data_IF_078732796413
#
_entry.id   IF_078732796413
#
_cell.length_a   1.000
_cell.length_b   1.000
_cell.length_c   1.000
_cell.angle_alpha   90.00
_cell.angle_beta   90.00
_cell.angle_gamma   90.00
#
_symmetry.space_group_name_H-M   'P 1'
#
loop_
_entity.id
_entity.type
_entity.pdbx_description
1 polymer ?
#
# COMPACT_ATOMS: atom_id res chain seq x y z
N UNK A 1 -7.49 -47.26 18.19
CA UNK A 1 -7.96 -46.20 18.20
C UNK A 1 -8.09 -45.30 17.14
N UNK A 2 -9.06 -45.60 16.27
CA UNK A 2 -9.29 -44.89 14.84
C UNK A 2 -9.20 -43.09 14.83
N UNK A 3 -8.10 -42.95 14.21
CA UNK A 3 -7.49 -41.40 14.21
C UNK A 3 -8.74 -40.05 14.14
N UNK A 4 -8.31 -39.70 14.80
CA UNK A 4 -9.92 -37.89 14.60
C UNK A 4 -8.93 -37.02 13.63
N UNK A 5 -8.48 -37.58 12.38
CA UNK A 5 -7.33 -36.90 11.57
C UNK A 5 -8.27 -35.98 10.26
N UNK A 6 -9.13 -36.85 9.91
CA UNK A 6 -10.26 -36.26 9.47
C UNK A 6 -11.27 -35.58 9.62
N UNK A 7 -11.56 -35.01 11.00
CA UNK A 7 -12.63 -34.52 11.47
C UNK A 7 -12.18 -33.08 11.29
N UNK A 8 -10.54 -32.87 11.73
CA UNK A 8 -10.11 -31.15 11.72
C UNK A 8 -10.21 -30.56 10.93
N UNK A 9 -9.37 -31.30 9.96
CA UNK A 9 -9.22 -30.56 7.97
C UNK A 9 -10.58 -30.68 7.70
N UNK A 10 -11.52 -31.00 7.65
CA UNK A 10 -13.09 -30.79 7.58
C UNK A 10 -13.88 -29.23 8.27
N UNK A 11 -13.12 -29.68 9.33
CA UNK A 11 -13.98 -28.49 10.19
C UNK A 11 -13.44 -27.00 9.95
N UNK A 12 -11.77 -26.79 9.44
CA UNK A 12 -10.84 -25.55 8.55
C UNK A 12 -11.46 -25.23 7.30
N UNK A 13 -11.55 -26.73 6.78
CA UNK A 13 -12.26 -26.04 5.17
C UNK A 13 -14.14 -25.51 5.62
N UNK A 14 -14.93 -25.81 6.37
CA UNK A 14 -16.19 -25.63 6.13
C UNK A 14 -16.30 -24.14 7.03
N UNK A 15 -15.42 -23.98 8.24
CA UNK A 15 -15.00 -22.75 9.03
C UNK A 15 -14.48 -21.80 8.12
N UNK A 16 -13.78 -21.94 6.88
CA UNK A 16 -13.13 -20.77 5.94
C UNK A 16 -14.01 -20.54 4.86
N UNK A 17 -14.81 -21.62 4.69
CA UNK A 17 -16.11 -21.00 3.78
C UNK A 17 -17.27 -20.06 4.20
N UNK A 18 -17.20 -20.93 5.77
CA UNK A 18 -18.75 -20.36 6.46
C UNK A 18 -18.56 -18.53 6.88
N UNK A 19 -17.18 -18.57 7.08
CA UNK A 19 -16.65 -16.77 7.54
C UNK A 19 -16.49 -16.07 5.64
N UNK A 20 -16.64 -16.72 4.79
CA UNK A 20 -16.59 -15.15 3.73
C UNK A 20 -18.08 -15.27 3.80
N UNK A 21 -18.92 -16.00 4.20
CA UNK A 21 -20.57 -15.51 4.16
C UNK A 21 -21.03 -14.27 5.32
N UNK A 22 -20.16 -14.08 6.12
CA UNK A 22 -20.74 -12.90 7.39
C UNK A 22 -20.22 -11.61 7.18
N UNK A 23 -19.87 -11.80 5.77
CA UNK A 23 -19.52 -10.04 5.28
C UNK A 23 -19.94 -9.41 3.75
N UNK A 24 -20.93 -9.98 3.47
CA UNK A 24 -22.01 -9.42 2.41
C UNK A 24 -22.04 -7.66 1.95
N UNK A 25 -20.79 -7.14 2.82
CA UNK A 25 -20.59 -5.49 2.45
C UNK A 25 -19.63 -5.53 2.19
N UNK A 26 -18.68 -6.52 1.47
CA UNK A 26 -17.61 -5.95 0.41
C UNK A 26 -17.58 -4.98 -0.58
N UNK A 27 -18.09 -4.00 0.13
CA UNK A 27 -17.71 -2.43 -0.86
C UNK A 27 -16.33 -2.98 -1.82
N UNK A 28 -16.23 -3.00 -3.14
CA UNK A 28 -15.48 -2.59 -3.80
C UNK A 28 -14.38 -1.83 -3.65
N UNK A 29 -12.92 -2.40 -3.28
CA UNK A 29 -12.14 -1.83 -3.07
C UNK A 29 -12.13 -0.73 -4.02
N UNK A 30 -12.53 0.42 -4.19
CA UNK A 30 -12.45 1.50 -5.34
C UNK A 30 -10.73 2.56 -5.09
N UNK A 31 -10.33 1.65 -4.15
CA UNK A 31 -8.65 2.54 -3.50
C UNK A 31 -7.62 2.64 -5.13
N UNK A 32 -7.63 1.39 -5.68
CA UNK A 32 -6.46 1.17 -6.57
C UNK A 32 -6.51 2.40 -7.60
N UNK A 33 -7.62 3.12 -8.06
CA UNK A 33 -8.10 4.33 -8.59
C UNK A 33 -7.89 5.75 -8.53
N UNK A 34 -8.85 5.52 -7.29
CA UNK A 34 -9.16 7.14 -7.00
C UNK A 34 -8.29 8.19 -5.93
N UNK A 35 -7.09 7.19 -5.25
CA UNK A 35 -6.26 8.33 -4.25
C UNK A 35 -5.21 8.68 -4.96
N UNK A 36 -4.89 8.53 -5.67
CA UNK A 36 -3.28 8.82 -5.85
C UNK A 36 -2.99 10.37 -7.23
N UNK A 37 -4.05 10.11 -7.85
CA UNK A 37 -3.97 11.29 -8.61
C UNK A 37 -4.74 12.57 -8.63
N UNK A 38 -5.53 12.85 -7.87
CA UNK A 38 -6.90 13.92 -7.59
C UNK A 38 -5.88 14.28 -5.65
N UNK A 39 -5.06 13.74 -5.38
CA UNK A 39 -4.68 14.69 -4.29
C UNK A 39 -3.61 15.55 -4.32
N UNK A 40 -2.84 14.93 -5.68
CA UNK A 40 -1.31 15.91 -5.87
C UNK A 40 -2.03 17.12 -6.95
N UNK A 41 -2.82 17.38 -7.73
CA UNK A 41 -3.24 18.06 -8.41
C UNK A 41 -4.38 19.24 -7.74
N UNK A 42 -4.79 18.93 -6.89
CA UNK A 42 -5.57 19.69 -5.94
C UNK A 42 -4.80 20.48 -5.00
N UNK A 43 -3.45 20.59 -4.85
CA UNK A 43 -2.54 20.94 -3.54
C UNK A 43 -2.11 21.95 -4.52
N UNK A 44 -1.80 22.45 -5.28
CA UNK A 44 -1.22 23.46 -6.37
C UNK A 44 -1.93 24.58 -6.02
N UNK A 45 -3.31 24.29 -6.56
CA UNK A 45 -4.12 25.27 -6.86
C UNK A 45 -4.72 26.34 -5.87
N UNK A 46 -4.35 25.76 -4.33
CA UNK A 46 -4.59 25.90 -3.11
C UNK A 46 -3.43 27.21 -2.56
N UNK A 47 -2.34 26.47 -3.03
CA UNK A 47 -1.13 27.51 -2.32
C UNK A 47 -0.52 28.92 -3.24
N UNK A 48 -1.63 29.90 -4.16
CA UNK A 48 -2.21 30.83 -4.94
C UNK A 48 -2.19 32.05 -4.50
N UNK A 49 -2.85 31.48 -3.30
CA UNK A 49 -3.93 32.72 -3.08
C UNK A 49 -4.11 33.36 -1.40
N UNK A 50 -2.74 33.53 -0.91
CA UNK A 50 -2.68 34.06 0.24
C UNK A 50 -1.98 35.35 -0.12
N UNK A 51 -2.79 36.40 -0.60
CA UNK A 51 -2.72 37.79 0.03
C UNK A 51 -2.67 38.12 1.37
N UNK A 52 -2.12 39.18 2.20
CA UNK A 52 -1.63 39.17 3.64
C UNK A 52 -3.46 39.50 4.34
N UNK A 53 -3.74 39.36 4.04
CA UNK A 53 -5.45 40.12 4.57
C UNK A 53 -6.21 38.80 5.17
N UNK A 54 -6.28 37.51 5.35
CA UNK A 54 -6.65 36.60 5.55
C UNK A 54 -6.45 35.46 6.44
N UNK A 55 -5.98 35.96 7.74
CA UNK A 55 -5.67 35.47 8.74
C UNK A 55 -7.10 33.72 9.30
N UNK A 56 -8.00 34.52 8.55
CA UNK A 56 -9.25 33.77 8.73
C UNK A 56 -9.65 32.93 8.20
N UNK A 57 -9.25 33.49 6.39
CA UNK A 57 -9.99 32.06 5.60
C UNK A 57 -8.80 30.84 5.56
N UNK A 58 -7.69 31.62 6.20
CA UNK A 58 -6.43 30.25 6.31
C UNK A 58 -7.02 29.25 7.91
N UNK A 59 -7.12 29.94 8.89
CA UNK A 59 -7.98 28.69 10.03
C UNK A 59 -9.20 28.43 9.69
N UNK A 60 -10.15 28.53 8.54
CA UNK A 60 -11.15 28.00 8.77
C UNK A 60 -10.55 27.15 7.37
N UNK A 61 -9.33 27.32 6.35
CA UNK A 61 -9.30 26.13 5.60
C UNK A 61 -8.64 24.89 6.59
N UNK A 62 -8.17 24.96 7.81
CA UNK A 62 -7.52 24.30 8.11
C UNK A 62 -8.56 23.50 9.24
N UNK A 63 -9.49 24.13 9.84
CA UNK A 63 -11.22 23.09 10.08
C UNK A 63 -11.47 22.94 9.56
N UNK A 64 -11.51 22.78 7.96
CA UNK A 64 -12.34 21.92 7.46
C UNK A 64 -11.56 21.12 6.81
N UNK A 65 -10.10 21.13 6.59
CA UNK A 65 -9.34 20.20 6.26
C UNK A 65 -9.22 18.99 7.66
N UNK A 66 -9.22 19.60 8.98
CA UNK A 66 -9.45 18.39 9.85
C UNK A 66 -11.12 17.74 10.09
N UNK A 67 -11.41 18.49 9.47
CA UNK A 67 -13.23 17.96 9.50
C UNK A 67 -13.08 16.72 8.56
N UNK A 68 -12.65 17.31 7.07
CA UNK A 68 -12.87 16.00 6.31
C UNK A 68 -12.02 14.82 6.24
N UNK A 69 -10.69 15.11 6.95
CA UNK A 69 -9.82 13.94 7.75
C UNK A 69 -10.12 13.13 8.56
N UNK A 70 -10.61 13.63 9.42
CA UNK A 70 -11.17 13.57 10.82
C UNK A 70 -12.39 12.14 10.63
N UNK A 71 -13.63 12.46 9.66
CA UNK A 71 -14.31 11.54 9.24
C UNK A 71 -13.60 10.70 7.97
N UNK A 72 -12.75 10.94 6.95
CA UNK A 72 -11.93 9.69 6.05
C UNK A 72 -11.04 9.12 7.12
N UNK A 73 -9.99 9.49 8.33
CA UNK A 73 -9.84 8.61 9.18
C UNK A 73 -10.60 7.53 9.80
N UNK A 74 -11.49 8.12 10.79
CA UNK A 74 -12.90 6.99 11.50
C UNK A 74 -13.03 5.90 9.86
N UNK A 75 -12.99 6.00 8.91
CA UNK A 75 -13.74 5.32 8.11
C UNK A 75 -12.62 3.92 7.23
N UNK A 76 -11.27 5.33 7.55
CA UNK A 76 -10.17 4.18 6.98
C UNK A 76 -9.41 3.37 8.23
N UNK A 77 -9.43 4.05 9.76
CA UNK A 77 -8.97 3.06 10.61
C UNK A 77 -9.87 1.53 10.95
N UNK A 78 -11.35 1.74 10.85
CA UNK A 78 -12.70 1.13 10.72
C UNK A 78 -12.20 0.31 9.51
N UNK A 79 -11.47 0.41 8.38
CA UNK A 79 -11.56 -0.44 7.22
C UNK A 79 -9.95 -1.27 7.71
N UNK A 80 -9.13 -1.36 8.25
CA UNK A 80 -7.98 -2.07 8.65
C UNK A 80 -7.85 -3.15 9.91
N UNK A 81 -8.71 -3.95 9.45
CA UNK A 81 -8.55 -5.24 10.29
C UNK A 81 -8.05 -6.48 9.92
N UNK A 82 -6.80 -6.83 10.49
CA UNK A 82 -5.84 -8.01 9.91
C UNK A 82 -6.27 -9.01 10.49
N UNK A 83 -7.93 -9.02 11.17
CA UNK A 83 -8.59 -10.73 11.75
C UNK A 83 -8.31 -11.36 11.14
N UNK A 84 -8.67 -12.10 9.37
CA UNK A 84 -8.21 -12.55 8.41
C UNK A 84 -6.86 -13.03 8.71
N UNK A 85 -5.91 -12.24 9.22
CA UNK A 85 -4.50 -12.75 9.13
C UNK A 85 -4.47 -13.56 10.24
N UNK A 86 -4.62 -13.21 11.16
CA UNK A 86 -4.75 -14.01 12.89
C UNK A 86 -5.18 -15.18 12.51
N UNK A 87 -6.62 -15.13 12.16
CA UNK A 87 -7.25 -16.82 11.58
C UNK A 87 -7.00 -17.66 10.93
N UNK A 88 -6.31 -17.31 9.45
CA UNK A 88 -5.15 -18.00 8.83
C UNK A 88 -4.18 -18.53 9.60
N UNK A 89 -3.23 -17.32 10.36
CA UNK A 89 -2.02 -17.45 10.48
C UNK A 89 -2.40 -18.87 11.87
N UNK A 90 -3.36 -19.04 12.51
CA UNK A 90 -4.14 -19.81 13.61
C UNK A 90 -3.84 -21.17 13.08
N UNK A 91 -4.89 -21.11 11.72
CA UNK A 91 -4.94 -22.24 11.22
C UNK A 91 -3.68 -22.95 10.70
N UNK A 92 -2.90 -22.26 10.10
CA UNK A 92 -1.62 -22.57 9.37
C UNK A 92 -0.77 -22.96 10.37
N UNK A 93 -0.75 -22.63 11.78
CA UNK A 93 -0.41 -23.18 12.85
C UNK A 93 -0.52 -24.46 13.25
N UNK A 94 -1.89 -24.54 13.56
CA UNK A 94 -2.83 -26.12 14.08
C UNK A 94 -2.51 -27.07 13.16
N UNK A 95 -2.52 -27.13 11.66
CA UNK A 95 -2.17 -27.92 10.63
C UNK A 95 -0.67 -28.01 10.27
N UNK A 96 -0.10 -27.13 10.26
CA UNK A 96 1.21 -27.44 10.83
C UNK A 96 1.73 -28.15 11.81
N UNK A 97 1.59 -28.25 13.16
CA UNK A 97 1.54 -28.48 14.41
C UNK A 97 1.21 -30.57 14.29
N UNK A 98 -0.16 -30.21 13.57
CA UNK A 98 -0.57 -31.70 13.66
C UNK A 98 -0.83 -33.04 12.74
N UNK A 99 0.26 -31.84 11.54
CA UNK A 99 0.33 -32.77 10.38
C UNK A 99 1.56 -34.20 10.70
N UNK A 100 1.00 -35.08 11.40
CA UNK A 100 2.13 -36.12 11.12
C UNK A 100 2.77 -36.69 9.58
N UNK A 101 3.33 -35.61 8.79
CA UNK A 101 3.95 -36.24 7.29
C UNK A 101 5.28 -36.60 7.83
N UNK A 102 5.75 -38.10 7.74
CA UNK A 102 7.27 -38.76 7.66
C UNK A 102 7.99 -38.03 6.79
N UNK A 103 7.35 -37.29 5.40
CA UNK A 103 8.40 -36.91 4.54
C UNK A 103 9.37 -35.45 5.70
N UNK A 104 8.42 -34.84 6.43
CA UNK A 104 9.01 -33.16 7.34
C UNK A 104 9.02 -33.35 8.70
N UNK A 105 10.48 -33.48 9.04
CA UNK A 105 10.42 -33.82 10.27
C UNK A 105 10.83 -32.75 10.79
N UNK A 106 9.53 -33.13 12.47
CA UNK A 106 9.56 -31.47 13.21
C UNK A 106 10.60 -31.05 13.70
N UNK A 107 11.89 -30.75 13.03
CA UNK A 107 12.65 -30.16 12.86
C UNK A 107 12.56 -28.79 11.97
N UNK A 108 12.04 -29.31 11.21
CA UNK A 108 11.98 -28.39 10.00
C UNK A 108 10.45 -27.60 10.01
N UNK A 109 9.19 -27.86 10.77
CA UNK A 109 8.29 -27.37 11.34
C UNK A 109 8.02 -26.18 12.19
N UNK A 110 8.95 -26.26 13.28
CA UNK A 110 9.06 -25.34 13.97
C UNK A 110 9.31 -24.14 13.81
N UNK A 111 10.37 -23.99 12.56
CA UNK A 111 10.36 -22.49 12.30
C UNK A 111 9.54 -21.62 11.88
N UNK A 112 8.59 -22.40 11.09
CA UNK A 112 7.13 -22.31 10.26
C UNK A 112 6.26 -22.10 11.31
N UNK A 113 6.06 -22.71 12.14
CA UNK A 113 5.00 -22.45 13.48
C UNK A 113 5.22 -21.22 14.23
N UNK A 114 6.67 -21.10 14.17
CA UNK A 114 7.35 -19.42 15.37
C UNK A 114 7.12 -18.82 14.23
N UNK A 115 7.13 -19.20 12.91
CA UNK A 115 6.96 -17.74 12.02
C UNK A 115 5.53 -17.08 11.56
N UNK A 116 4.39 -18.32 11.78
CA UNK A 116 3.09 -18.02 11.77
C UNK A 116 2.42 -17.33 13.10
N UNK A 117 2.98 -17.92 14.35
CA UNK A 117 3.06 -16.76 15.91
C UNK A 117 3.26 -15.63 16.15
N UNK A 118 4.37 -15.52 15.08
CA UNK A 118 4.78 -14.11 15.07
C UNK A 118 4.18 -12.95 14.15
N UNK A 119 3.52 -13.83 13.09
CA UNK A 119 2.59 -13.02 12.37
C UNK A 119 0.97 -12.66 12.93
N UNK A 120 0.82 -13.54 13.40
CA UNK A 120 -0.62 -13.58 14.42
C UNK A 120 -0.28 -12.80 15.27
N UNK A 121 1.04 -12.16 16.57
CA UNK A 121 1.16 -11.23 17.22
C UNK A 121 0.90 -9.87 16.51
N UNK A 122 1.77 -9.90 15.72
CA UNK A 122 1.60 -8.51 14.84
C UNK A 122 0.80 -7.71 14.37
N UNK A 123 -0.57 -8.89 13.70
CA UNK A 123 -1.33 -8.89 13.09
C UNK A 123 -2.74 -8.38 14.17
N UNK A 124 -2.08 -8.47 15.70
CA UNK A 124 -2.80 -8.83 16.48
C UNK A 124 -2.94 -7.15 17.25
N UNK A 125 -1.93 -6.95 17.43
CA UNK A 125 -1.19 -5.40 17.38
C UNK A 125 -1.18 -4.71 16.97
N UNK A 126 -1.28 -4.70 15.18
CA UNK A 126 -1.72 -3.91 14.46
C UNK A 126 -3.31 -3.67 14.59
N UNK A 127 -3.98 -4.77 14.64
CA UNK A 127 -5.44 -4.38 15.11
C UNK A 127 -6.15 -4.01 16.50
N UNK A 128 -5.59 -3.96 17.52
CA UNK A 128 -5.77 -3.70 18.54
C UNK A 128 -4.89 -2.28 18.75
N UNK A 129 -3.97 -1.93 18.40
CA UNK A 129 -3.15 -0.79 18.66
C UNK A 129 -3.81 0.16 17.51
N UNK A 130 -5.10 1.30 17.74
CA UNK A 130 -5.56 2.34 17.20
C UNK A 130 -4.83 3.18 16.67
N UNK A 131 -3.38 3.16 17.49
CA UNK A 131 -2.18 4.04 16.77
C UNK A 131 -1.08 2.94 16.65
N UNK A 132 -1.27 2.39 16.08
CA UNK A 132 0.19 1.42 15.57
C UNK A 132 1.37 2.45 14.96
N UNK A 133 2.18 2.55 15.23
CA UNK A 133 3.69 3.06 14.74
C UNK A 133 3.87 2.87 13.27
N UNK A 134 4.08 3.33 12.23
CA UNK A 134 3.80 2.89 10.84
C UNK A 134 4.93 2.12 10.22
N UNK A 135 6.01 1.99 10.88
CA UNK A 135 7.05 1.12 11.18
C UNK A 135 6.52 -0.51 11.29
N UNK A 136 5.84 -0.42 12.19
CA UNK A 136 4.90 -1.90 12.20
C UNK A 136 4.03 -2.46 11.12
N UNK A 137 3.22 -1.26 10.55
CA UNK A 137 2.38 -1.54 8.79
C UNK A 137 4.00 -2.14 8.00
N UNK A 138 4.53 -0.89 7.64
CA UNK A 138 5.77 -1.70 6.93
C UNK A 138 6.25 -2.74 7.36
N UNK A 139 6.62 -3.46 8.45
CA UNK A 139 7.61 -4.29 8.75
C UNK A 139 6.21 -5.47 8.83
N UNK A 140 4.95 -5.61 8.79
CA UNK A 140 3.71 -6.32 8.39
C UNK A 140 4.07 -6.72 7.17
N UNK A 141 3.62 -5.52 6.68
CA UNK A 141 3.46 -5.52 5.06
C UNK A 141 4.14 -6.89 4.39
N UNK A 142 5.47 -6.55 5.07
CA UNK A 142 7.10 -7.04 4.13
C UNK A 142 7.00 -8.77 4.47
N UNK A 143 6.73 -8.96 5.98
CA UNK A 143 6.61 -9.91 6.55
C UNK A 143 5.48 -11.29 5.79
N UNK A 144 4.21 -10.53 5.32
CA UNK A 144 3.04 -10.46 5.04
C UNK A 144 3.84 -11.26 3.27
N UNK A 145 4.05 -10.35 2.89
CA UNK A 145 4.41 -10.46 1.37
C UNK A 145 5.36 -11.51 0.74
N UNK A 146 6.70 -11.60 1.65
CA UNK A 146 7.60 -12.62 1.71
C UNK A 146 6.68 -13.97 1.66
N UNK A 147 6.20 -13.80 2.84
CA UNK A 147 5.30 -15.19 3.37
C UNK A 147 4.29 -15.72 2.26
N UNK A 148 3.85 -14.94 1.45
CA UNK A 148 2.64 -14.85 0.49
C UNK A 148 3.73 -15.51 -0.85
N UNK A 149 4.23 -14.41 -1.15
CA UNK A 149 5.71 -15.10 -2.29
C UNK A 149 5.87 -16.91 -2.09
N UNK A 150 6.71 -16.85 -0.69
CA UNK A 150 6.76 -18.17 -0.44
C UNK A 150 6.02 -19.00 -0.82
N UNK A 151 4.38 -18.75 -0.23
CA UNK A 151 3.38 -19.98 -0.04
C UNK A 151 2.80 -20.16 -1.79
N UNK A 152 2.92 -18.99 -2.51
CA UNK A 152 3.01 -18.95 -3.72
C UNK A 152 3.96 -19.90 -5.08
N UNK A 153 4.80 -19.39 -4.77
CA UNK A 153 5.88 -19.63 -5.64
C UNK A 153 6.68 -21.03 -5.37
N UNK A 154 6.82 -21.37 -4.04
CA UNK A 154 7.38 -22.12 -4.13
C UNK A 154 6.59 -23.69 -3.46
N UNK A 155 6.21 -23.06 -2.50
CA UNK A 155 5.13 -24.49 -1.82
C UNK A 155 4.15 -24.85 -2.88
N UNK A 156 2.92 -24.06 -3.36
CA UNK A 156 1.55 -24.45 -4.32
C UNK A 156 2.70 -25.18 -5.19
N UNK A 157 3.86 -24.42 -6.15
CA UNK A 157 4.12 -25.69 -6.80
C UNK A 157 4.73 -27.12 -6.63
N UNK A 158 5.63 -27.00 -5.31
CA UNK A 158 6.03 -28.53 -4.88
C UNK A 158 4.41 -29.25 -4.46
N UNK A 159 3.75 -28.31 -3.83
CA UNK A 159 2.75 -29.66 -3.82
C UNK A 159 1.87 -29.72 -4.84
N UNK A 160 1.78 -29.24 -5.59
CA UNK A 160 1.36 -29.56 -7.43
C UNK A 160 1.34 -30.22 -7.64
N UNK A 161 3.13 -30.76 -8.01
CA UNK A 161 4.00 -31.75 -8.28
C UNK A 161 4.03 -32.99 -7.56
N UNK A 162 4.03 -32.70 -6.33
CA UNK A 162 4.02 -33.49 -5.30
C UNK A 162 2.64 -34.33 -5.52
N UNK A 163 1.38 -33.95 -5.74
CA UNK A 163 0.28 -34.59 -6.46
C UNK A 163 0.02 -35.05 -6.97
N UNK A 164 0.70 -34.76 -8.24
CA UNK A 164 0.58 -35.59 -9.64
C UNK A 164 1.10 -37.05 -9.75
N UNK A 165 2.00 -37.58 -8.75
CA UNK A 165 2.22 -38.81 -8.23
C UNK A 165 1.31 -39.82 -7.53
N UNK A 166 -0.13 -39.12 -6.93
CA UNK A 166 -0.54 -39.67 -6.47
C UNK A 166 -1.94 -40.33 -7.65
N UNK A 167 -1.49 -41.45 -7.67
CA UNK A 167 -2.59 -42.02 -8.62
C UNK A 167 -4.60 -42.19 -8.02
N UNK A 168 -4.94 -41.82 -7.38
CA UNK A 168 -6.29 -41.69 -6.31
C UNK A 168 -6.55 -39.92 -6.70
N UNK A 169 -8.00 -40.79 -6.51
CA UNK A 169 -9.36 -39.22 -6.31
C UNK A 169 -8.48 -37.91 -5.96
N UNK A 170 -7.81 -37.63 -7.26
CA UNK A 170 -7.46 -35.83 -6.64
C UNK A 170 -8.42 -34.83 -5.80
N UNK A 171 -9.22 -35.21 -5.57
CA UNK A 171 -9.95 -34.03 -4.76
C UNK A 171 -10.14 -34.74 -3.24
N UNK A 172 -9.85 -35.84 -3.26
CA UNK A 172 -9.50 -36.47 -2.15
C UNK A 172 -8.55 -36.62 -1.60
N UNK A 173 -7.06 -36.48 -2.28
CA UNK A 173 -5.36 -36.50 -1.87
C UNK A 173 -5.42 -35.32 -1.12
N UNK A 174 -4.40 -36.10 0.41
CA UNK A 174 -4.58 -34.78 1.30
C UNK A 174 -3.27 -33.62 0.58
N UNK A 175 -2.49 -34.12 -0.28
CA UNK A 175 -1.44 -33.45 -0.95
C UNK A 175 -2.55 -31.93 -2.12
N UNK A 176 -3.14 -32.35 -2.73
CA UNK A 176 -4.29 -31.78 -2.63
C UNK A 176 -5.20 -30.73 -2.12
N UNK A 177 -5.48 -30.69 -1.20
CA UNK A 177 -5.71 -29.71 -0.01
C UNK A 177 -4.63 -29.37 0.16
N UNK A 178 -3.38 -29.19 0.49
CA UNK A 178 -2.13 -28.56 0.98
C UNK A 178 -1.95 -27.77 -0.39
N UNK A 179 -1.95 -27.79 -1.45
CA UNK A 179 -1.93 -27.26 -3.03
C UNK A 179 -2.74 -26.38 -2.38
N UNK A 180 -4.38 -26.45 -2.45
CA UNK A 180 -5.57 -25.22 -2.30
C UNK A 180 -5.07 -24.13 -1.17
N UNK A 181 -4.84 -25.27 -0.16
CA UNK A 181 -4.32 -24.49 1.42
C UNK A 181 -3.23 -23.15 1.14
N UNK A 182 -2.73 -23.79 0.38
CA UNK A 182 -0.95 -23.05 0.44
C UNK A 182 -1.06 -21.57 -0.54
N UNK A 183 -2.56 -22.00 -1.86
CA UNK A 183 -2.93 -21.08 -2.80
C UNK A 183 -3.84 -20.16 -1.99
N UNK A 184 -4.73 -20.19 -1.29
CA UNK A 184 -5.63 -19.40 -1.05
C UNK A 184 -4.61 -18.86 0.52
N UNK A 185 -4.06 -19.80 1.61
CA UNK A 185 -3.10 -19.17 2.31
C UNK A 185 -2.23 -17.72 1.54
N UNK A 186 -1.74 -17.83 0.20
CA UNK A 186 -0.92 -17.54 -0.28
C UNK A 186 -1.40 -15.90 -0.51
N UNK A 187 -2.67 -16.10 -1.46
CA UNK A 187 -3.07 -15.19 -1.67
C UNK A 187 -4.20 -13.92 -0.61
N UNK A 188 -4.63 -14.80 0.57
CA UNK A 188 -4.78 -13.83 1.68
C UNK A 188 -3.90 -12.92 2.14
N UNK A 189 -2.61 -13.80 2.66
CA UNK A 189 -1.03 -12.53 2.72
C UNK A 189 -0.73 -11.97 1.69
N UNK A 190 -0.90 -12.05 0.51
CA UNK A 190 -0.56 -11.15 -0.23
C UNK A 190 -1.17 -10.14 -0.49
N UNK A 191 -2.88 -10.23 -0.19
CA UNK A 191 -4.10 -8.75 -0.22
C UNK A 191 -3.37 -8.30 1.15
N UNK A 192 -3.60 -8.84 1.98
CA UNK A 192 -2.69 -8.16 3.66
C UNK A 192 -1.97 -7.62 3.40
N UNK A 193 -1.02 -7.71 2.30
CA UNK A 193 0.02 -7.34 2.31
C UNK A 193 0.15 -5.94 1.66
N UNK A 194 -0.71 -5.91 0.48
CA UNK A 194 -0.91 -4.68 0.14
C UNK A 194 -1.55 -4.00 1.02
N UNK A 195 -2.55 -4.16 1.36
CA UNK A 195 -3.54 -3.31 2.50
C UNK A 195 -2.33 -3.13 3.44
N UNK A 196 -2.06 -3.12 3.98
CA UNK A 196 -0.70 -3.28 4.88
C UNK A 196 0.00 -1.98 4.38
N UNK A 197 0.36 -2.27 3.39
CA UNK A 197 1.24 -1.15 2.71
C UNK A 197 0.69 -0.19 2.44
N UNK A 198 -0.86 0.18 2.04
CA UNK A 198 -1.55 1.43 2.11
C UNK A 198 -1.29 1.88 3.30
N UNK A 199 -1.94 1.28 4.52
CA UNK A 199 -2.40 1.34 5.65
C UNK A 199 -0.82 2.38 6.25
N UNK A 200 0.45 1.97 5.96
CA UNK A 200 1.88 2.40 6.01
C UNK A 200 2.39 4.28 5.39
N UNK A 201 1.98 4.27 4.39
CA UNK A 201 2.10 5.24 3.41
C UNK A 201 0.94 6.35 3.67
N UNK A 202 -0.40 5.33 4.24
CA UNK A 202 -0.97 6.90 5.05
C UNK A 202 -0.57 7.51 5.87
N UNK A 203 -0.16 6.62 6.84
CA UNK A 203 0.22 7.03 8.52
C UNK A 203 1.40 8.07 8.34
N UNK A 204 2.70 7.40 7.44
CA UNK A 204 3.94 8.47 7.05
C UNK A 204 3.52 9.54 6.74
N UNK A 205 2.42 9.76 5.82
CA UNK A 205 2.29 10.92 5.00
C UNK A 205 1.58 12.11 5.93
N UNK A 206 0.42 11.21 6.98
CA UNK A 206 0.16 11.93 8.04
C UNK A 206 1.15 12.07 8.94
N UNK A 207 2.00 11.62 9.48
CA UNK A 207 3.24 12.27 10.10
C UNK A 207 4.06 13.41 10.05
N UNK A 208 4.40 13.11 8.44
CA UNK A 208 4.84 14.32 7.63
C UNK A 208 4.01 15.57 7.68
N UNK A 209 2.98 15.98 7.50
CA UNK A 209 2.34 16.58 7.44
C UNK A 209 1.64 17.32 9.39
N UNK A 210 1.77 16.14 9.86
CA UNK A 210 1.96 16.68 11.27
C UNK A 210 3.35 17.65 11.75
N UNK A 211 4.71 16.91 11.58
CA UNK A 211 5.78 17.71 11.62
C UNK A 211 5.88 18.93 11.07
N UNK A 212 5.18 19.03 9.15
CA UNK A 212 5.44 20.33 8.89
C UNK A 212 4.17 21.43 9.42
N UNK A 213 3.29 20.94 10.29
CA UNK A 213 2.74 21.94 11.06
C UNK A 213 2.92 22.24 12.33
N UNK A 214 3.19 21.40 12.70
CA UNK A 214 3.98 21.87 13.99
C UNK A 214 5.57 22.49 13.65
N UNK A 215 6.27 22.66 12.94
CA UNK A 215 7.33 23.50 12.28
C UNK A 215 6.54 25.22 11.80
N UNK A 216 5.45 25.07 11.50
CA UNK A 216 4.58 26.21 10.96
C UNK A 216 4.04 27.03 11.99
N UNK A 217 3.52 26.41 13.31
CA UNK A 217 3.01 26.82 14.58
C UNK A 217 4.62 27.80 15.82
N UNK A 218 5.35 26.57 15.37
CA UNK A 218 6.55 27.10 16.05
C UNK A 218 6.87 28.42 15.20
N UNK A 219 6.71 29.14 14.03
CA UNK A 219 7.29 29.83 13.61
C UNK A 219 6.38 31.41 13.47
N UNK A 220 5.37 30.52 13.58
CA UNK A 220 4.03 31.77 13.73
C UNK A 220 4.24 32.29 15.19
N UNK A 221 4.51 31.08 16.31
CA UNK A 221 4.98 32.15 17.64
C UNK A 221 6.27 32.53 17.95
N UNK A 222 7.49 32.51 17.11
CA UNK A 222 8.51 33.42 16.57
C UNK A 222 8.02 34.65 16.24
N UNK A 223 7.28 34.61 15.53
CA UNK A 223 6.90 35.76 14.79
C UNK A 223 6.00 36.81 15.64
N UNK A 224 5.60 35.85 16.40
CA UNK A 224 4.40 36.83 17.07
C UNK A 224 5.04 37.21 18.45
N UNK A 225 6.14 37.00 19.07
CA UNK A 225 7.12 37.39 20.40
C UNK A 225 7.38 38.70 19.73
N UNK A 226 8.65 38.21 18.34
CA UNK A 226 9.39 39.44 17.54
C UNK A 226 8.47 41.12 17.17
N UNK A 227 7.16 40.59 17.28
CA UNK A 227 6.16 41.79 16.86
C UNK A 227 5.83 42.17 18.81
N UNK A 228 5.92 41.57 19.46
CA UNK A 228 5.78 41.93 20.85
C UNK A 228 7.32 42.71 21.64
N UNK A 229 7.93 42.14 20.88
CA UNK A 229 9.49 42.88 21.25
C UNK A 229 10.28 43.87 20.71
N UNK A 230 9.67 44.30 19.87
CA UNK A 230 10.54 45.67 19.42
C UNK A 230 11.91 46.13 18.92
N UNK A 231 11.61 46.04 17.53
CA UNK A 231 12.88 46.04 16.39
C UNK A 231 14.12 44.92 15.89
N UNK A 232 13.71 43.92 16.06
CA UNK A 232 15.04 42.73 15.68
C UNK A 232 14.86 42.43 14.32
N UNK A 233 15.79 43.14 13.36
CA UNK A 233 15.67 43.05 11.80
C UNK A 233 15.25 41.96 11.26
N UNK A 234 14.72 41.68 10.53
CA UNK A 234 13.98 39.67 9.98
C UNK A 234 15.41 39.29 8.74
N UNK A 235 15.41 37.99 9.75
CA UNK A 235 15.72 37.72 9.14
C UNK A 235 14.83 36.44 8.39
N UNK A 236 14.83 36.51 6.81
CA UNK A 236 13.99 35.46 5.98
C UNK A 236 13.68 34.05 6.17
N UNK A 237 12.35 33.54 6.66
CA UNK A 237 12.53 32.35 6.85
C UNK A 237 13.13 31.54 6.39
N UNK A 238 13.57 30.19 6.49
CA UNK A 238 14.23 28.76 5.73
C UNK A 238 12.91 28.12 4.86
N UNK A 239 13.05 28.46 3.28
CA UNK A 239 12.83 28.16 2.94
C UNK A 239 12.21 27.20 2.82
N UNK A 240 11.10 26.61 3.02
CA UNK A 240 10.40 25.35 3.02
C UNK A 240 10.82 24.32 1.85
N UNK A 241 11.96 24.25 1.13
CA UNK A 241 12.51 23.93 -0.53
C UNK A 241 13.72 23.21 0.43
N UNK A 242 13.44 22.81 1.69
CA UNK A 242 14.23 21.55 2.08
C UNK A 242 13.65 20.12 1.79
N UNK A 243 14.19 19.70 0.68
CA UNK A 243 13.91 17.91 -0.13
C UNK A 243 14.08 18.16 -0.81
N UNK A 244 13.54 19.01 -2.03
CA UNK A 244 14.04 18.80 -3.59
C UNK A 244 15.35 20.11 -3.49
N UNK A 245 16.31 19.21 -3.00
CA UNK A 245 17.79 19.69 -3.85
C UNK A 245 17.48 19.79 -5.22
N UNK A 246 16.81 20.80 -6.07
CA UNK A 246 16.96 20.78 -7.29
C UNK A 246 18.43 20.57 -7.63
N UNK A 247 19.02 19.46 -8.06
CA UNK A 247 20.11 19.52 -8.78
C UNK A 247 19.40 20.50 -10.42
N UNK A 248 19.40 21.78 -10.06
CA UNK A 248 19.61 22.68 -11.57
C UNK A 248 21.20 21.88 -11.67
N UNK A 249 20.96 21.31 -12.85
CA UNK A 249 22.01 20.84 -13.67
C UNK A 249 22.22 22.61 -14.58
N UNK A 250 23.13 23.06 -14.17
CA UNK A 250 23.64 23.99 -15.06
C UNK A 250 23.59 23.36 -16.35
N UNK A 251 22.85 23.94 -17.30
CA UNK A 251 23.42 23.27 -18.52
C UNK A 251 23.70 24.89 -18.86
N UNK A 252 24.65 24.98 -18.89
CA UNK A 252 25.71 26.04 -19.51
C UNK A 252 25.12 26.68 -21.05
N UNK A 253 23.71 27.50 -20.54
CA UNK A 253 23.41 27.72 -22.39
C UNK A 253 25.00 28.57 -22.93
N UNK A 254 25.84 28.05 -24.06
CA UNK A 254 26.60 28.63 -24.78
C UNK A 254 25.69 28.35 -26.11
N UNK A 255 24.63 28.92 -26.12
CA UNK A 255 24.06 29.47 -27.21
C UNK A 255 23.81 30.41 -27.29
N UNK A 256 24.05 31.48 -28.28
CA UNK A 256 24.06 32.20 -28.88
C UNK A 256 22.58 33.40 -28.77
N UNK A 257 23.00 34.43 -28.55
CA UNK A 257 22.13 35.54 -28.67
C UNK A 257 22.15 35.89 -30.55
N UNK A 258 21.08 35.93 -31.24
CA UNK A 258 20.95 37.02 -32.18
C UNK A 258 19.27 36.40 -32.82
N UNK A 259 18.52 37.76 -32.81
CA UNK A 259 17.24 37.35 -33.70
C UNK A 259 15.83 37.46 -32.58
N UNK A 260 15.33 37.99 -32.33
CA UNK A 260 14.68 39.51 -33.47
C UNK A 260 12.98 38.99 -32.82
N UNK A 261 12.59 40.23 -31.46
CA UNK A 261 11.85 40.84 -31.94
C UNK A 261 11.14 41.18 -33.01
N UNK A 262 9.95 40.55 -34.11
CA UNK A 262 8.74 41.65 -34.22
C UNK A 262 7.82 40.36 -34.33
N UNK A 263 6.83 41.10 -34.22
CA UNK A 263 5.11 40.44 -34.97
C UNK A 263 4.61 39.86 -33.93
N UNK A 264 4.28 40.82 -33.59
CA UNK A 264 2.42 40.42 -33.16
C UNK A 264 1.22 39.92 -34.09
N UNK A 265 -0.01 40.19 -34.39
CA UNK A 265 -0.86 39.45 -35.11
C UNK A 265 -0.35 38.29 -36.09
N UNK A 266 -0.92 37.45 -36.62
CA UNK A 266 -2.53 37.13 -37.10
C UNK A 266 -3.19 35.87 -37.23
N UNK A 267 -4.53 35.32 -36.97
CA UNK A 267 -5.35 34.54 -37.92
C UNK A 267 -4.99 33.04 -37.40
N UNK A 268 -6.16 32.64 -36.84
CA UNK A 268 -7.54 31.48 -37.25
C UNK A 268 -6.70 30.99 -38.44
N UNK A 269 -6.61 29.41 -38.36
CA UNK A 269 -7.60 28.40 -38.53
C UNK A 269 -7.28 26.96 -38.46
N UNK A 270 -7.98 25.69 -38.13
CA UNK A 270 -8.35 24.05 -38.03
C UNK A 270 -7.43 23.18 -38.36
N UNK A 271 -7.95 22.60 -38.24
CA UNK A 271 -7.59 21.26 -38.42
C UNK A 271 -6.14 20.51 -38.39
N UNK A 272 -6.16 19.26 -37.38
CA UNK A 272 -4.81 18.59 -37.39
C UNK A 272 -5.25 17.58 -35.86
N UNK A 273 -5.95 16.22 -35.88
CA UNK A 273 -6.30 15.34 -35.19
C UNK A 273 -4.88 14.23 -35.43
N UNK A 274 -3.59 14.68 -34.50
CA UNK A 274 -2.68 13.35 -34.84
C UNK A 274 -3.08 12.60 -33.97
N UNK A 275 -3.45 11.36 -34.01
CA UNK A 275 -3.60 10.53 -33.16
C UNK A 275 -2.26 9.52 -32.81
N UNK A 276 -1.31 10.24 -31.15
CA UNK A 276 -0.07 9.38 -31.24
C UNK A 276 -0.20 8.01 -31.04
N UNK A 277 -0.54 7.18 -31.81
CA UNK A 277 -0.47 5.78 -31.62
C UNK A 277 1.06 5.74 -31.16
N UNK A 278 1.53 4.55 -29.36
CA UNK A 278 2.63 4.70 -29.16
C UNK A 278 3.30 3.82 -29.91
N UNK A 279 5.13 3.91 -29.66
CA UNK A 279 5.90 3.40 -30.27
C UNK A 279 6.06 1.95 -30.09
N UNK A 280 5.46 1.19 -29.38
CA UNK A 280 5.83 -0.20 -29.22
C UNK A 280 4.70 -1.38 -29.64
N UNK A 281 3.82 -1.04 -30.75
CA UNK A 281 2.56 -1.36 -31.39
C UNK A 281 3.67 -1.96 -32.90
N UNK A 282 5.02 -1.68 -33.12
CA UNK A 282 5.36 -1.66 -34.62
C UNK A 282 6.13 -2.93 -34.95
N UNK A 283 6.39 -4.30 -33.81
CA UNK A 283 6.76 -5.12 -34.01
C UNK A 283 6.64 -6.87 -34.35
N UNK A 284 5.01 -7.30 -34.82
CA UNK A 284 4.36 -8.04 -35.06
C UNK A 284 3.84 -8.81 -36.00
N UNK A 285 4.43 -8.22 -37.31
CA UNK A 285 4.09 -8.41 -39.09
C UNK A 285 5.18 -9.04 -39.60
N UNK A 286 6.35 -9.68 -39.50
CA UNK A 286 7.23 -10.36 -39.91
C UNK A 286 7.13 -11.63 -39.29
N UNK A 287 6.63 -12.95 -39.52
CA UNK A 287 6.73 -14.02 -39.78
C UNK A 287 5.66 -14.71 -40.40
N UNK A 288 5.31 -14.87 -41.69
CA UNK A 288 4.74 -16.05 -42.23
C UNK A 288 5.34 -16.14 -43.67
N UNK A 289 5.66 -16.78 -43.81
CA UNK A 289 6.30 -17.21 -45.37
C UNK A 289 8.00 -18.26 -45.04
N UNK A 290 7.99 -19.48 -44.76
CA UNK A 290 9.07 -20.46 -45.73
C UNK A 290 9.47 -21.72 -45.66
N UNK A 291 8.70 -23.00 -46.24
CA UNK A 291 9.15 -24.35 -46.71
C UNK A 291 8.37 -24.97 -45.17
#
# INVERSE_FOLDING_TARGET
>A
MKRPRVFILRLCVVGFLGTTSLGSGIRRPSFLAAGAENVGAKRQNSLAFVGDGDATAASNYYRQYEQRNSAADLDTQQRTSFFAVVLVSTANMLINWYRDDVLTPQVVRIPRVIWELVLMILSLQATIAQQAVPGLYAMLSLMLGSTAVGDLFFWAPMFAVASMFERINLATSPRFLLLLQSLVVGFIYLFSSVNAWGAYLSSRDEQKIKRDLRAKEIWRQELANRRRGGGGRIKQPPSLASGEKKQRFRFHSSIGTTLGRDEAKTKRNDVGSSSSSPWWLRDLSHQEGES
#
